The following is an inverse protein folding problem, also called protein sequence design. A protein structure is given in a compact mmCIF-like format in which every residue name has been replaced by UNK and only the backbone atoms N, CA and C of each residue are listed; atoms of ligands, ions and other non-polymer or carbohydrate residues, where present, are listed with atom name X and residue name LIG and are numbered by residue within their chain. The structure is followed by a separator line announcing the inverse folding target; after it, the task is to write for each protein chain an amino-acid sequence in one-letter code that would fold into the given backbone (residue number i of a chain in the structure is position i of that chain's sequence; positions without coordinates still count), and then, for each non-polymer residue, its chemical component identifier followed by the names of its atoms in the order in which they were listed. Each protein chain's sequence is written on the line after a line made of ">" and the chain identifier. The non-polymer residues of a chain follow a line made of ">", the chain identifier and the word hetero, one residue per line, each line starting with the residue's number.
data_IF_073484550347
#
_entry.id   IF_073484550347
#
_cell.length_a   1.000
_cell.length_b   1.000
_cell.length_c   1.000
_cell.angle_alpha   90.00
_cell.angle_beta   90.00
_cell.angle_gamma   90.00
#
_symmetry.space_group_name_H-M   'P 1'
#
loop_
_entity.id
_entity.type
_entity.pdbx_description
1 polymer ?
#
# COMPACT_ATOMS: atom_id res chain seq x y z
N UNK A 1 36.83 7.67 -9.87
CA UNK A 1 35.61 7.91 -10.95
C UNK A 1 35.26 9.85 -10.58
N UNK A 2 34.22 10.34 -11.64
CA UNK A 2 34.29 11.30 -11.44
C UNK A 2 32.70 11.58 -10.45
N UNK A 3 32.74 12.45 -9.79
CA UNK A 3 31.11 12.28 -8.73
C UNK A 3 30.14 13.10 -9.35
N UNK A 4 29.24 12.31 -9.72
CA UNK A 4 27.77 12.77 -9.99
C UNK A 4 26.99 13.23 -9.47
N UNK A 5 26.55 15.10 -9.38
CA UNK A 5 26.19 15.65 -8.53
C UNK A 5 24.90 15.83 -9.16
N UNK A 6 23.15 16.07 -8.07
CA UNK A 6 22.09 16.17 -8.79
C UNK A 6 21.64 17.20 -7.64
N UNK A 7 21.02 18.04 -8.01
CA UNK A 7 19.45 18.39 -7.00
C UNK A 7 19.01 18.02 -6.16
N UNK A 8 18.16 16.96 -6.61
CA UNK A 8 17.87 15.22 -6.15
C UNK A 8 17.96 14.55 -6.08
N UNK A 9 18.48 13.48 -5.28
CA UNK A 9 18.23 12.10 -5.13
C UNK A 9 17.49 11.29 -4.36
N UNK A 10 16.78 10.46 -4.97
CA UNK A 10 15.65 9.64 -4.29
C UNK A 10 16.03 8.42 -4.49
N UNK A 11 15.33 7.48 -3.37
CA UNK A 11 16.17 6.51 -2.46
C UNK A 11 15.35 5.49 -2.38
N UNK A 12 14.89 4.67 -3.81
CA UNK A 12 14.02 3.49 -3.41
C UNK A 12 13.04 3.62 -4.92
N UNK A 13 12.94 2.90 -5.92
CA UNK A 13 12.19 2.49 -7.10
C UNK A 13 10.68 2.05 -6.95
N UNK A 14 10.24 2.47 -5.80
CA UNK A 14 9.05 1.88 -5.78
C UNK A 14 7.83 2.60 -5.91
N UNK A 15 6.54 2.39 -6.03
CA UNK A 15 5.79 3.49 -6.26
C UNK A 15 6.03 4.70 -5.91
N UNK A 16 6.15 4.81 -4.66
CA UNK A 16 6.06 6.39 -4.07
C UNK A 16 7.55 6.87 -4.72
N UNK A 17 8.73 6.21 -4.78
CA UNK A 17 9.81 7.23 -4.94
C UNK A 17 9.36 7.29 -6.57
N UNK A 18 9.46 6.41 -7.63
CA UNK A 18 8.41 6.65 -8.50
C UNK A 18 7.29 7.73 -9.16
N UNK A 19 6.85 8.16 -7.85
CA UNK A 19 5.93 9.12 -8.19
C UNK A 19 6.67 10.30 -8.11
N UNK A 20 7.27 10.37 -6.88
CA UNK A 20 8.27 11.02 -6.64
C UNK A 20 9.40 12.19 -7.75
N UNK A 21 9.54 10.97 -8.29
CA UNK A 21 10.37 11.32 -9.31
C UNK A 21 9.86 12.15 -10.57
N UNK A 22 7.96 11.49 -11.19
CA UNK A 22 7.56 12.28 -11.92
C UNK A 22 7.05 13.78 -11.96
N UNK A 23 6.78 14.07 -10.14
CA UNK A 23 6.01 14.96 -9.95
C UNK A 23 7.14 16.39 -9.93
N UNK A 24 8.19 15.77 -9.25
CA UNK A 24 9.48 16.87 -9.59
C UNK A 24 9.85 17.19 -11.17
N UNK A 25 9.92 16.19 -12.22
CA UNK A 25 10.48 16.10 -13.26
C UNK A 25 9.12 17.12 -13.79
N UNK A 26 8.01 16.84 -13.71
CA UNK A 26 6.68 17.78 -14.42
C UNK A 26 6.49 18.83 -14.12
N UNK A 27 6.36 19.25 -12.94
CA UNK A 27 5.67 20.10 -11.95
C UNK A 27 6.16 21.22 -11.19
N UNK A 28 7.82 21.22 -11.16
CA UNK A 28 8.90 21.59 -10.74
C UNK A 28 10.06 22.68 -11.03
N UNK A 29 10.61 23.84 -10.94
CA UNK A 29 12.21 24.11 -11.40
C UNK A 29 13.28 23.43 -11.08
N UNK A 30 13.17 22.07 -10.20
CA UNK A 30 14.03 20.99 -10.42
C UNK A 30 14.50 20.15 -11.68
N UNK A 31 15.94 20.58 -11.84
CA UNK A 31 16.28 19.99 -13.23
C UNK A 31 17.13 18.84 -13.36
N UNK A 32 17.62 18.63 -12.14
CA UNK A 32 18.48 17.20 -12.41
C UNK A 32 18.13 16.47 -11.29
N UNK A 33 17.53 15.21 -11.75
CA UNK A 33 16.85 14.37 -10.53
C UNK A 33 17.40 12.64 -10.76
N UNK A 34 18.00 12.30 -9.62
CA UNK A 34 18.44 10.78 -10.00
C UNK A 34 17.21 9.90 -9.06
N UNK A 35 17.16 8.81 -9.90
CA UNK A 35 16.36 8.06 -8.57
C UNK A 35 16.88 6.69 -8.63
N UNK A 36 17.43 6.02 -7.17
CA UNK A 36 18.72 4.62 -7.33
C UNK A 36 17.69 3.61 -6.74
N UNK A 37 17.69 2.83 -7.59
CA UNK A 37 16.90 1.34 -7.40
C UNK A 37 17.84 0.39 -6.63
N UNK A 38 17.58 -0.56 -6.12
CA UNK A 38 19.21 -1.84 -5.98
C UNK A 38 18.45 -3.09 -6.54
N UNK A 39 17.43 -3.07 -6.59
CA UNK A 39 16.94 -4.07 -8.18
C UNK A 39 17.15 -3.69 -9.25
N UNK A 40 17.04 -5.14 -10.09
CA UNK A 40 17.29 -5.06 -11.66
C UNK A 40 16.28 -4.02 -12.06
N UNK A 41 14.92 -4.14 -11.51
CA UNK A 41 13.67 -3.33 -12.09
C UNK A 41 12.80 -2.85 -10.63
N UNK A 42 12.47 -1.32 -11.78
CA UNK A 42 11.07 -0.76 -10.74
C UNK A 42 9.92 -1.57 -9.86
N UNK A 43 9.67 -1.02 -8.57
CA UNK A 43 8.49 -1.87 -8.45
C UNK A 43 8.41 -3.20 -8.11
N UNK A 44 9.40 -3.56 -7.77
CA UNK A 44 9.72 -5.46 -7.63
C UNK A 44 9.67 -5.80 -6.61
N UNK A 45 9.35 -5.53 -5.53
CA UNK A 45 8.86 -5.72 -3.93
C UNK A 45 7.30 -5.41 -3.79
N UNK A 46 7.29 -4.45 -2.43
CA UNK A 46 5.80 -4.27 -2.22
C UNK A 46 4.45 -3.31 -3.21
N UNK A 47 5.42 -2.97 -4.01
CA UNK A 47 4.59 -2.18 -5.18
C UNK A 47 4.15 -3.10 -6.57
N UNK A 48 5.14 -3.87 -6.28
CA UNK A 48 4.45 -5.29 -7.74
C UNK A 48 3.09 -5.68 -7.30
N UNK A 49 2.20 -6.09 -8.85
CA UNK A 49 0.54 -6.45 -8.45
C UNK A 49 0.75 -7.91 -7.61
N UNK A 50 1.34 -8.91 -7.43
CA UNK A 50 1.44 -9.83 -6.81
C UNK A 50 1.70 -9.84 -5.24
N UNK A 51 1.89 -8.24 -4.80
CA UNK A 51 2.37 -7.95 -3.20
C UNK A 51 1.56 -7.32 -2.76
N UNK A 52 0.74 -6.61 -3.46
CA UNK A 52 -0.97 -5.65 -2.82
C UNK A 52 -1.89 -6.15 -3.63
N UNK A 53 -3.25 -5.64 -3.13
CA UNK A 53 -4.77 -6.02 -3.42
C UNK A 53 -5.06 -5.36 -4.77
N UNK A 54 -4.24 -4.89 -5.16
CA UNK A 54 -4.50 -4.16 -6.86
C UNK A 54 -5.75 -2.87 -6.51
N UNK A 55 -6.37 -2.96 -5.65
CA UNK A 55 -7.07 -2.12 -5.35
C UNK A 55 -6.98 -0.49 -4.88
N UNK A 56 -7.64 0.60 -5.71
CA UNK A 56 -7.15 1.84 -5.86
C UNK A 56 -8.47 2.20 -4.46
N UNK A 57 -7.77 2.47 -3.22
CA UNK A 57 -8.31 2.72 -1.82
C UNK A 57 -8.65 3.77 -1.68
N UNK A 58 -10.35 4.59 -2.02
CA UNK A 58 -10.70 6.22 -1.96
C UNK A 58 -11.54 6.16 -0.62
N UNK A 59 -11.65 5.47 0.42
CA UNK A 59 -12.36 5.67 1.72
C UNK A 59 -13.22 4.88 1.38
N UNK A 60 -13.99 4.73 0.73
CA UNK A 60 -15.29 4.19 0.72
C UNK A 60 -16.04 3.15 1.14
N UNK A 61 -14.79 2.45 0.81
CA UNK A 61 -15.17 0.71 1.41
C UNK A 61 -14.64 -0.05 2.47
N UNK A 62 -13.18 1.55 3.11
CA UNK A 62 -12.72 1.38 4.10
C UNK A 62 -13.51 1.54 5.56
N UNK A 63 -14.29 0.74 6.15
CA UNK A 63 -15.03 0.61 7.14
C UNK A 63 -14.64 1.17 8.48
N UNK A 64 -13.16 1.60 8.62
CA UNK A 64 -12.85 1.94 9.85
C UNK A 64 -12.14 3.37 9.89
N UNK A 65 -12.77 4.31 8.44
CA UNK A 65 -12.43 5.35 8.33
C UNK A 65 -13.73 6.49 8.19
N UNK A 66 -12.81 7.29 9.05
CA UNK A 66 -14.35 8.36 9.42
C UNK A 66 -14.54 9.38 7.79
N UNK A 67 -14.98 10.42 7.96
CA UNK A 67 -15.14 10.99 6.90
C UNK A 67 -14.17 12.31 6.39
N UNK A 68 -13.87 12.63 7.29
CA UNK A 68 -11.97 13.37 7.36
C UNK A 68 -10.83 12.61 6.58
N UNK A 69 -10.98 11.30 7.37
CA UNK A 69 -9.92 10.75 6.42
C UNK A 69 -10.13 9.67 5.18
N UNK A 70 -11.40 9.76 4.69
CA UNK A 70 -12.14 9.26 3.71
C UNK A 70 -12.23 10.16 3.17
N UNK A 71 -12.34 11.46 2.69
CA UNK A 71 -12.18 12.78 2.37
C UNK A 71 -10.69 12.98 1.73
N UNK A 72 -9.86 12.79 2.55
CA UNK A 72 -8.37 13.22 2.08
C UNK A 72 -7.49 11.75 1.29
N UNK A 73 -8.03 10.53 1.62
CA UNK A 73 -7.71 9.35 0.95
C UNK A 73 -8.54 9.60 -0.38
N UNK A 74 -9.91 9.93 -0.98
CA UNK A 74 -10.20 10.23 -1.73
C UNK A 74 -9.68 10.89 -2.60
N UNK A 75 -9.43 12.11 -2.23
CA UNK A 75 -8.58 13.19 -2.95
C UNK A 75 -7.28 12.71 -3.82
N UNK A 76 -6.53 12.02 -2.89
CA UNK A 76 -5.45 11.54 -3.10
C UNK A 76 -5.23 10.16 -3.99
N UNK A 77 -6.37 9.75 -4.30
CA UNK A 77 -7.12 8.02 -5.17
C UNK A 77 -7.21 9.04 -6.28
N UNK A 78 -7.91 9.92 -6.36
CA UNK A 78 -8.59 11.00 -7.28
C UNK A 78 -7.71 11.32 -8.57
N UNK A 79 -5.94 11.80 -7.76
CA UNK A 79 -5.08 11.84 -8.36
C UNK A 79 -4.45 10.88 -9.84
N UNK A 80 -4.53 9.22 -8.74
CA UNK A 80 -4.16 8.52 -9.58
C UNK A 80 -4.72 8.16 -11.03
N UNK A 81 -6.43 8.15 -10.74
CA UNK A 81 -7.32 8.41 -12.01
C UNK A 81 -7.11 9.38 -13.22
N UNK A 82 -6.81 10.66 -12.78
CA UNK A 82 -6.81 11.30 -13.48
C UNK A 82 -5.10 11.65 -14.02
N UNK A 83 -4.05 11.11 -13.14
CA UNK A 83 -2.85 10.87 -14.18
C UNK A 83 -2.72 9.70 -15.02
N UNK A 84 -3.70 8.56 -15.03
CA UNK A 84 -4.08 7.33 -15.47
C UNK A 84 -4.68 8.04 -17.11
N UNK A 85 -5.52 8.85 -16.63
CA UNK A 85 -6.34 9.45 -17.79
C UNK A 85 -5.74 10.45 -18.75
N UNK A 86 -5.34 11.41 -18.50
CA UNK A 86 -3.91 12.08 -18.77
C UNK A 86 -3.19 11.03 -20.05
N UNK A 87 -2.37 10.31 -19.48
CA UNK A 87 -1.53 9.26 -20.10
C UNK A 87 -1.91 8.56 -20.84
N UNK A 88 -3.38 8.46 -21.04
CA UNK A 88 -4.56 6.97 -22.27
C UNK A 88 -3.78 5.53 -21.35
N UNK A 89 -3.67 5.29 -19.88
CA UNK A 89 -3.52 3.94 -19.08
C UNK A 89 -4.81 3.05 -18.76
N UNK A 90 -5.87 3.76 -18.97
CA UNK A 90 -7.13 3.26 -19.40
C UNK A 90 -7.38 2.25 -19.68
N UNK A 91 -7.66 0.82 -18.99
CA UNK A 91 -7.69 -0.35 -19.68
C UNK A 91 -6.62 -1.16 -19.78
N UNK A 92 -5.44 -0.33 -19.76
CA UNK A 92 -4.19 -1.26 -19.75
C UNK A 92 -3.48 -1.55 -18.57
N UNK A 93 -3.54 -0.39 -17.57
CA UNK A 93 -2.93 -1.00 -15.96
C UNK A 93 -4.34 -0.35 -15.12
N UNK A 94 -5.45 0.30 -15.27
CA UNK A 94 -6.06 1.18 -14.61
C UNK A 94 -7.20 0.42 -15.06
N UNK A 95 -8.15 0.05 -14.46
CA UNK A 95 -9.76 -0.68 -15.15
C UNK A 95 -10.94 -0.24 -13.87
N UNK A 96 -11.96 -0.14 -14.81
CA UNK A 96 -13.25 -0.27 -13.73
C UNK A 96 -13.43 -1.60 -13.31
N UNK A 97 -14.35 -1.38 -12.52
CA UNK A 97 -15.07 -2.68 -11.86
C UNK A 97 -15.87 -2.19 -10.40
N UNK A 98 -16.42 -3.93 -9.55
CA UNK A 98 -16.97 -3.95 -8.86
C UNK A 98 -16.34 -3.53 -7.57
N UNK A 99 -16.67 -2.97 -6.61
CA UNK A 99 -16.03 -3.02 -5.65
C UNK A 99 -16.55 -3.04 -4.20
N UNK A 100 -17.19 -3.90 -3.31
CA UNK A 100 -18.18 -3.93 -2.33
C UNK A 100 -17.55 -4.03 -0.46
N UNK A 101 -17.63 -3.63 0.45
CA UNK A 101 -17.73 -4.03 1.89
C UNK A 101 -18.71 -4.94 2.03
N UNK A 102 -18.74 -5.75 2.41
CA UNK A 102 -19.80 -6.64 2.86
C UNK A 102 -19.97 -6.61 4.51
N UNK A 103 -21.38 -6.73 4.90
CA UNK A 103 -21.84 -6.99 6.62
C UNK A 103 -22.59 -8.40 6.97
N UNK A 104 -22.27 -9.20 7.37
CA UNK A 104 -22.47 -10.13 7.59
C UNK A 104 -22.90 -10.57 8.81
N UNK A 105 -24.49 -10.95 9.14
CA UNK A 105 -24.91 -11.03 10.18
C UNK A 105 -25.58 -9.75 10.77
N UNK A 106 -26.41 -9.46 12.26
CA UNK A 106 -27.34 -8.30 11.73
C UNK A 106 -26.90 -6.99 12.35
N UNK A 107 -25.33 -7.48 13.44
CA UNK A 107 -24.65 -6.01 13.73
C UNK A 107 -24.02 -5.66 12.37
N UNK A 108 -23.26 -6.18 11.92
CA UNK A 108 -22.75 -5.44 10.97
C UNK A 108 -23.76 -5.13 9.79
N UNK A 109 -24.47 -5.81 9.80
CA UNK A 109 -25.62 -4.87 8.34
C UNK A 109 -25.55 -3.96 8.93
N UNK A 110 -25.91 -3.46 10.12
CA UNK A 110 -26.49 -2.40 10.67
C UNK A 110 -25.32 -1.33 10.64
N UNK A 111 -24.46 -1.73 11.02
CA UNK A 111 -22.91 -0.93 10.79
C UNK A 111 -22.91 -0.14 9.57
N UNK A 112 -22.94 -1.34 8.25
CA UNK A 112 -22.67 -1.01 6.82
C UNK A 112 -24.39 -0.09 6.52
N UNK A 113 -25.23 -0.16 7.01
CA UNK A 113 -26.14 1.18 6.69
C UNK A 113 -25.76 2.50 7.04
N UNK A 114 -25.77 2.62 8.36
CA UNK A 114 -24.96 3.26 8.93
C UNK A 114 -23.85 4.10 8.22
N UNK A 115 -23.25 3.55 7.62
CA UNK A 115 -21.73 4.01 7.15
C UNK A 115 -22.47 4.65 6.07
N UNK A 116 -23.45 3.86 4.96
CA UNK A 116 -23.80 4.27 3.62
C UNK A 116 -24.40 5.54 3.86
N UNK A 117 -25.37 6.04 4.80
CA UNK A 117 -25.79 7.19 5.09
C UNK A 117 -25.14 8.12 5.39
N UNK A 118 -23.71 7.76 6.25
CA UNK A 118 -23.02 8.75 6.25
C UNK A 118 -22.13 8.70 5.28
N UNK A 119 -21.68 8.37 4.00
CA UNK A 119 -20.52 8.56 3.33
C UNK A 119 -21.14 8.72 1.81
N UNK A 120 -22.48 8.58 1.42
CA UNK A 120 -23.11 8.59 0.68
C UNK A 120 -23.46 10.58 -0.37
N UNK A 121 -23.42 10.83 0.89
CA UNK A 121 -23.04 12.48 0.10
C UNK A 121 -21.42 12.74 -0.43
N UNK A 122 -20.59 11.74 0.24
CA UNK A 122 -19.28 12.07 0.02
C UNK A 122 -18.87 11.46 -1.49
N UNK A 123 -19.75 10.08 -1.85
CA UNK A 123 -19.32 9.11 -2.96
C UNK A 123 -20.81 8.63 -3.93
N UNK A 124 -21.28 9.49 -4.41
CA UNK A 124 -22.79 9.74 -5.13
C UNK A 124 -22.80 8.10 -6.04
N UNK A 125 -21.61 7.13 -5.91
CA UNK A 125 -21.98 6.38 -6.46
C UNK A 125 -21.96 5.11 -6.20
N UNK A 126 -22.03 5.40 -4.68
CA UNK A 126 -21.91 4.50 -3.77
C UNK A 126 -23.96 4.02 -3.67
N UNK A 127 -23.81 2.71 -3.47
CA UNK A 127 -25.16 1.76 -3.79
C UNK A 127 -25.04 1.15 -2.51
N UNK A 128 -26.42 0.59 -1.95
CA UNK A 128 -26.12 -0.58 -0.70
C UNK A 128 -27.11 -1.40 -1.50
N UNK A 129 -26.99 -2.53 -1.56
CA UNK A 129 -26.97 -3.85 -1.77
C UNK A 129 -27.80 -4.96 -0.64
N UNK A 130 -29.03 -5.36 -1.26
CA UNK A 130 -29.64 -6.32 -0.05
C UNK A 130 -29.75 -7.60 -0.48
N UNK A 131 -29.77 -8.56 -0.34
CA UNK A 131 -29.34 -9.83 0.29
C UNK A 131 -30.13 -10.49 -1.21
N UNK A 132 -30.89 -9.85 -2.13
CA UNK A 132 -32.16 -9.98 -3.46
C UNK A 132 -31.18 -9.77 -4.46
N UNK A 133 -30.59 -8.33 -4.32
CA UNK A 133 -29.35 -7.63 -5.00
C UNK A 133 -28.44 -8.18 -5.17
N UNK A 134 -27.95 -8.87 -4.11
CA UNK A 134 -26.36 -9.42 -4.05
C UNK A 134 -26.58 -10.94 -4.83
N UNK A 135 -28.01 -12.02 -4.60
CA UNK A 135 -28.08 -12.53 -5.46
C UNK A 135 -27.89 -12.67 -7.04
N UNK A 136 -27.75 -11.93 -7.78
CA UNK A 136 -28.19 -11.31 -8.97
C UNK A 136 -26.18 -10.96 -9.13
N UNK A 137 -25.65 -9.89 -8.53
CA UNK A 137 -24.20 -9.58 -8.33
C UNK A 137 -23.68 -10.02 -8.34
N UNK A 138 -23.68 -10.58 -7.03
CA UNK A 138 -22.56 -11.69 -6.84
C UNK A 138 -23.20 -12.93 -5.94
N UNK A 139 -23.96 -14.01 -6.75
CA UNK A 139 -24.26 -15.20 -6.23
C UNK A 139 -23.50 -15.83 -5.30
N UNK A 140 -22.44 -16.08 -5.53
CA UNK A 140 -21.84 -16.62 -4.26
C UNK A 140 -21.70 -16.25 -3.14
N UNK A 141 -21.98 -15.01 -2.77
CA UNK A 141 -21.80 -14.18 -1.74
C UNK A 141 -23.37 -14.73 -0.93
N UNK A 142 -23.99 -15.49 -1.44
CA UNK A 142 -25.45 -15.74 -0.63
C UNK A 142 -25.62 -17.08 -0.91
N UNK A 143 -25.01 -18.04 -1.84
CA UNK A 143 -25.96 -19.37 -2.01
C UNK A 143 -24.37 -20.32 -0.78
N UNK A 144 -24.53 -21.04 -0.18
CA UNK A 144 -23.88 -22.46 0.12
C UNK A 144 -23.25 -23.34 -0.89
N UNK A 145 -22.68 -24.58 -0.28
CA UNK A 145 -22.12 -25.44 -1.22
C UNK A 145 -23.37 -26.50 -1.80
N UNK A 146 -24.99 -26.43 -0.68
CA UNK A 146 -25.98 -26.88 -1.14
C UNK A 146 -27.05 -26.46 -2.12
N UNK A 147 -27.09 -25.01 -2.57
CA UNK A 147 -27.78 -24.50 -3.35
C UNK A 147 -28.60 -23.50 -2.61
N UNK A 148 -28.83 -23.71 -1.31
CA UNK A 148 -29.40 -22.69 -0.34
C UNK A 148 -28.95 -21.47 0.01
N UNK A 149 -29.94 -21.20 0.39
CA UNK A 149 -29.34 -19.57 1.18
C UNK A 149 -28.31 -19.39 2.38
N UNK A 150 -28.03 -18.48 2.78
CA UNK A 150 -26.99 -18.94 3.67
C UNK A 150 -27.76 -17.83 4.85
N UNK A 151 -28.06 -18.77 6.41
CA UNK A 151 -28.83 -18.25 7.45
C UNK A 151 -28.54 -16.73 7.55
N UNK A 152 -27.52 -16.15 7.89
CA UNK A 152 -27.31 -15.31 7.96
C UNK A 152 -27.83 -13.50 6.81
N UNK A 153 -28.41 -12.92 7.34
CA UNK A 153 -28.60 -11.62 6.86
C UNK A 153 -26.90 -11.29 6.45
N UNK A 154 -27.21 -10.42 5.14
CA UNK A 154 -25.92 -9.78 4.72
C UNK A 154 -26.67 -8.94 3.96
N UNK A 155 -25.76 -7.45 3.86
CA UNK A 155 -25.82 -6.19 3.02
C UNK A 155 -24.33 -6.01 2.32
N UNK A 156 -24.10 -5.26 1.05
CA UNK A 156 -23.17 -4.81 0.95
C UNK A 156 -22.98 -3.16 0.58
N UNK A 157 -22.03 -2.23 1.00
CA UNK A 157 -21.94 -1.37 0.54
C UNK A 157 -20.65 -1.11 -0.38
N UNK A 158 -21.29 -0.35 -1.82
CA UNK A 158 -19.98 -0.16 -2.59
C UNK A 158 -20.77 0.27 -4.30
N UNK A 159 -20.32 -0.30 -5.67
CA UNK A 159 -20.53 0.52 -6.40
C UNK A 159 -20.28 -1.33 -6.76
N UNK A 160 -21.03 -1.60 -8.05
CA UNK A 160 -21.16 -2.41 -9.24
C UNK A 160 -20.42 -2.00 -10.72
N UNK A 161 -20.39 -1.02 -11.24
CA UNK A 161 -19.81 -0.15 -12.17
C UNK A 161 -19.11 1.04 -12.18
N UNK A 162 -18.64 0.99 -13.47
CA UNK A 162 -18.50 2.92 -13.46
C UNK A 162 -17.25 3.50 -13.38
N UNK A 163 -16.65 2.81 -12.04
CA UNK A 163 -15.79 3.11 -11.19
C UNK A 163 -14.38 2.78 -10.99
N UNK A 164 -12.94 3.62 -11.31
CA UNK A 164 -12.20 2.75 -11.35
C UNK A 164 -11.71 2.16 -10.17
N UNK A 165 -11.61 1.06 -9.89
CA UNK A 165 -11.20 0.09 -8.91
C UNK A 165 -9.93 -0.56 -8.61
N UNK A 166 -9.49 -1.28 -9.80
CA UNK A 166 -8.21 -1.83 -10.06
C UNK A 166 -7.22 -1.46 -10.62
N UNK A 167 -5.77 -1.56 -10.29
CA UNK A 167 -4.99 -1.20 -10.76
C UNK A 167 -3.56 -1.69 -10.63
N UNK A 168 -2.78 -1.62 -11.62
CA UNK A 168 -1.34 -2.29 -11.20
C UNK A 168 -0.48 -1.49 -10.96
N UNK A 169 0.06 -0.83 -9.66
CA UNK A 169 0.91 0.31 -9.48
C UNK A 169 1.97 -0.45 -9.68
N UNK A 170 2.47 -1.89 -10.33
CA UNK A 170 3.84 -1.90 -11.04
C UNK A 170 4.27 -1.63 -11.88
N UNK A 171 3.18 -1.39 -13.09
CA UNK A 171 3.05 -0.84 -14.10
C UNK A 171 3.36 0.66 -14.20
N UNK A 172 2.02 1.33 -12.95
CA UNK A 172 1.93 2.54 -12.64
C UNK A 172 3.38 3.40 -12.50
N UNK A 173 4.22 2.80 -11.52
CA UNK A 173 5.45 2.92 -11.00
C UNK A 173 6.26 3.11 -12.30
N UNK A 174 6.57 2.23 -13.35
CA UNK A 174 7.22 2.46 -14.55
C UNK A 174 6.62 3.36 -15.31
N UNK A 175 5.92 3.81 -15.56
CA UNK A 175 5.23 4.66 -15.95
C UNK A 175 5.09 5.92 -15.70
N UNK A 176 5.31 6.16 -14.77
CA UNK A 176 5.79 7.63 -13.70
C UNK A 176 7.33 8.15 -14.26
N UNK A 177 7.90 6.68 -13.78
CA UNK A 177 9.72 7.24 -14.26
C UNK A 177 9.82 7.25 -15.91
N UNK A 178 9.26 6.68 -16.67
CA UNK A 178 9.42 6.63 -18.44
C UNK A 178 8.54 7.84 -18.82
N UNK A 179 7.62 8.67 -17.93
CA UNK A 179 7.08 10.08 -18.30
C UNK A 179 8.08 10.80 -17.81
N UNK A 180 8.54 11.19 -16.55
CA UNK A 180 9.47 11.85 -16.21
C UNK A 180 10.69 11.89 -16.67
N UNK A 181 11.23 10.98 -17.28
CA UNK A 181 12.58 11.08 -18.72
C UNK A 181 12.23 11.56 -19.67
N UNK A 182 11.13 11.52 -20.36
CA UNK A 182 10.28 12.39 -21.15
C UNK A 182 10.03 13.88 -21.15
N UNK A 183 10.04 14.35 -19.62
CA UNK A 183 10.19 16.00 -19.87
C UNK A 183 11.08 16.40 -20.38
N UNK A 184 11.12 17.64 -21.35
CA UNK A 184 11.99 18.24 -21.78
C UNK A 184 12.60 19.66 -20.96
N UNK A 185 13.96 19.96 -21.14
CA UNK A 185 15.03 20.29 -20.16
C UNK A 185 15.02 19.44 -19.34
N UNK A 186 14.63 18.41 -18.48
CA UNK A 186 15.08 17.77 -17.50
C UNK A 186 15.94 16.69 -17.67
N UNK A 187 16.63 16.40 -16.88
CA UNK A 187 17.39 15.01 -16.33
C UNK A 187 16.43 14.42 -15.37
N UNK A 188 16.28 13.12 -15.57
CA UNK A 188 16.01 12.10 -14.32
C UNK A 188 16.53 10.61 -14.84
N UNK A 189 17.75 10.22 -13.71
CA UNK A 189 18.60 9.45 -14.12
C UNK A 189 18.30 8.56 -13.30
N UNK A 190 18.01 7.33 -14.09
CA UNK A 190 17.26 6.07 -13.32
C UNK A 190 18.75 5.19 -13.06
N UNK A 191 18.87 4.59 -11.92
CA UNK A 191 20.12 3.75 -11.51
C UNK A 191 19.96 2.58 -10.76
N UNK A 192 19.48 1.56 -11.30
CA UNK A 192 19.55 -0.18 -10.76
C UNK A 192 20.25 -0.43 -10.61
N UNK A 193 19.84 -1.98 -10.16
CA UNK A 193 21.01 -2.92 -9.33
C UNK A 193 22.05 -1.49 -8.52
N UNK A 194 21.38 -0.80 -7.88
CA UNK A 194 22.14 0.47 -6.82
C UNK A 194 21.88 0.61 -5.75
N UNK A 195 22.47 -0.10 -4.75
CA UNK A 195 21.97 -0.36 -3.57
C UNK A 195 22.83 0.85 -2.67
N UNK A 196 22.05 1.50 -1.57
CA UNK A 196 22.57 2.39 -1.26
C UNK A 196 23.11 2.06 0.20
N UNK A 197 24.25 2.03 0.82
CA UNK A 197 24.66 1.97 1.85
C UNK A 197 24.98 2.91 2.93
N UNK A 198 25.10 4.36 2.90
CA UNK A 198 25.65 5.44 3.73
C UNK A 198 25.10 6.48 2.62
N UNK A 199 24.56 7.31 3.77
CA UNK A 199 24.23 8.70 3.66
C UNK A 199 24.86 9.48 4.68
N UNK A 200 25.91 10.42 4.00
CA UNK A 200 26.50 11.56 4.67
C UNK A 200 26.16 12.85 4.20
N UNK A 201 26.17 14.01 5.61
CA UNK A 201 25.85 14.96 5.23
C UNK A 201 27.20 15.48 5.70
N UNK A 202 27.48 16.61 4.28
CA UNK A 202 28.98 17.39 4.58
C UNK A 202 28.43 18.94 4.47
N UNK A 203 28.86 19.77 5.04
CA UNK A 203 28.19 21.13 4.18
C UNK A 203 26.83 20.73 4.29
N UNK A 204 26.14 21.56 3.24
CA UNK A 204 24.85 21.66 2.67
C UNK A 204 24.44 20.80 1.91
N UNK A 205 25.55 19.67 1.38
CA UNK A 205 25.56 18.39 0.60
C UNK A 205 25.01 17.26 1.36
N UNK A 206 24.64 15.93 0.44
CA UNK A 206 24.61 14.98 0.90
C UNK A 206 25.41 13.95 -0.09
N UNK A 207 25.94 12.83 0.36
CA UNK A 207 26.71 12.26 -0.44
C UNK A 207 26.71 11.20 0.12
N UNK A 208 26.49 10.04 -0.92
CA UNK A 208 25.56 8.95 -1.77
C UNK A 208 26.94 7.70 -1.52
N UNK A 209 26.77 6.85 -0.62
CA UNK A 209 27.64 5.18 -1.01
C UNK A 209 26.59 4.33 -1.41
N UNK A 210 26.76 3.80 -2.34
CA UNK A 210 26.67 2.68 -2.95
C UNK A 210 27.44 1.29 -3.15
N UNK A 211 26.71 0.20 -2.83
CA UNK A 211 27.29 -1.34 -3.05
C UNK A 211 27.78 -1.46 -4.76
N UNK A 212 27.91 -0.94 -5.65
CA UNK A 212 28.36 -0.97 -6.51
C UNK A 212 29.31 0.49 -6.89
N UNK A 213 29.68 0.92 -5.75
CA UNK A 213 30.97 2.45 -5.72
C UNK A 213 30.92 3.13 -6.47
N UNK A 214 29.72 3.55 -7.30
CA UNK A 214 29.06 4.50 -7.82
C UNK A 214 29.31 5.76 -6.43
N UNK A 215 29.85 6.93 -6.94
CA UNK A 215 29.62 8.09 -5.86
C UNK A 215 29.07 9.26 -6.43
N UNK A 216 27.91 9.36 -5.72
CA UNK A 216 26.86 10.52 -6.17
C UNK A 216 26.78 11.98 -4.81
N UNK A 217 26.52 12.86 -5.33
CA UNK A 217 25.88 13.89 -4.58
C UNK A 217 24.60 14.50 -4.58
N UNK A 218 24.13 15.18 -3.52
CA UNK A 218 22.66 16.10 -3.61
C UNK A 218 22.55 17.01 -2.96
N UNK A 219 21.57 18.32 -3.51
CA UNK A 219 21.26 19.06 -2.33
C UNK A 219 20.79 18.51 -1.41
N UNK A 220 19.51 17.69 -2.14
CA UNK A 220 18.50 16.98 -1.01
C UNK A 220 18.10 15.58 -1.88
N UNK A 221 17.81 14.98 -0.31
CA UNK A 221 17.52 13.92 -0.57
C UNK A 221 16.19 13.64 0.20
N UNK A 222 15.54 12.19 -0.86
CA UNK A 222 14.19 11.72 -0.53
C UNK A 222 14.22 10.20 -0.16
N UNK A 223 14.40 9.60 0.65
CA UNK A 223 14.58 8.55 0.93
C UNK A 223 12.60 7.12 1.17
N UNK A 224 12.37 6.43 0.35
CA UNK A 224 11.12 6.08 -0.47
C UNK A 224 11.39 4.67 -0.31
N UNK A 225 12.50 4.19 0.70
CA UNK A 225 13.04 2.76 0.17
C UNK A 225 11.80 2.10 1.22
N UNK A 226 10.82 2.19 1.84
CA UNK A 226 9.48 1.16 1.96
C UNK A 226 10.41 0.81 3.54
N UNK A 227 10.49 -0.37 3.80
CA UNK A 227 10.91 -0.92 5.58
C UNK A 227 12.11 -0.62 5.88
N UNK A 228 13.22 -0.14 4.71
CA UNK A 228 14.55 0.18 4.74
C UNK A 228 14.93 1.35 5.28
N UNK A 229 13.82 2.27 4.57
CA UNK A 229 13.95 3.79 4.96
C UNK A 229 14.32 4.40 6.39
N UNK A 230 13.85 3.38 7.21
CA UNK A 230 14.09 3.69 9.25
C UNK A 230 15.88 3.46 9.10
N UNK A 231 16.21 2.51 8.86
CA UNK A 231 17.52 1.89 8.69
C UNK A 231 18.12 3.23 7.81
N UNK A 232 18.14 3.97 6.98
CA UNK A 232 19.05 5.13 6.96
C UNK A 232 18.54 6.38 7.63
N UNK A 233 17.34 6.34 8.27
CA UNK A 233 17.26 7.69 8.64
C UNK A 233 17.02 7.71 10.45
N UNK A 234 18.03 6.89 11.24
CA UNK A 234 18.29 6.89 12.21
C UNK A 234 17.60 7.55 13.04
N UNK A 235 16.66 8.16 13.62
CA UNK A 235 15.58 8.47 14.47
C UNK A 235 15.77 7.83 15.50
N UNK A 236 16.26 8.01 16.59
CA UNK A 236 16.62 6.96 18.16
C UNK A 236 15.40 7.08 18.75
N UNK A 237 14.33 7.73 18.79
CA UNK A 237 13.00 7.52 18.86
C UNK A 237 11.72 7.08 18.12
N UNK A 238 12.38 6.19 17.37
CA UNK A 238 11.43 5.40 16.11
C UNK A 238 12.11 3.34 16.38
N UNK A 239 11.04 2.70 16.09
CA UNK A 239 11.29 1.70 15.66
C UNK A 239 10.64 1.28 14.44
N UNK A 240 11.04 0.18 14.22
CA UNK A 240 10.65 -0.88 13.08
C UNK A 240 9.89 -1.93 13.17
N UNK A 241 8.49 -2.24 13.08
CA UNK A 241 8.19 -3.62 13.02
C UNK A 241 7.30 -3.86 11.86
N UNK A 242 7.46 -5.28 11.21
CA UNK A 242 7.19 -5.39 9.71
C UNK A 242 5.70 -6.28 9.95
N UNK A 243 4.64 -6.39 9.47
CA UNK A 243 3.42 -7.11 9.19
C UNK A 243 3.69 -7.19 7.75
N UNK A 244 3.71 -9.03 7.39
CA UNK A 244 3.74 -9.60 6.41
C UNK A 244 2.46 -9.92 5.84
N UNK A 245 1.47 -9.67 4.87
CA UNK A 245 0.66 -10.62 3.78
C UNK A 245 0.82 -11.34 3.34
N UNK A 246 0.23 -13.00 3.34
CA UNK A 246 0.03 -13.82 2.16
C UNK A 246 -1.39 -13.53 1.51
N UNK A 247 -1.53 -14.34 0.24
CA UNK A 247 -2.68 -14.74 -0.37
C UNK A 247 -3.15 -16.11 -0.73
N UNK A 248 -4.09 -16.41 -0.60
CA UNK A 248 -4.25 -17.64 -1.50
C UNK A 248 -5.73 -17.29 -2.88
N UNK A 249 -5.19 -17.74 -4.03
CA UNK A 249 -5.52 -18.52 -4.90
C UNK A 249 -6.72 -19.32 -5.23
N UNK A 250 -7.84 -18.60 -5.81
CA UNK A 250 -8.78 -19.73 -6.49
C UNK A 250 -8.40 -20.64 -7.53
N UNK A 251 -8.52 -21.71 -7.51
CA UNK A 251 -8.40 -22.41 -9.48
C UNK A 251 -9.04 -21.74 -10.34
N UNK A 252 -10.02 -21.39 -10.03
CA UNK A 252 -11.13 -20.29 -11.15
C UNK A 252 -11.77 -18.89 -10.60
N UNK A 253 -12.02 -17.74 -11.32
CA UNK A 253 -12.78 -16.90 -11.18
C UNK A 253 -14.05 -17.63 -10.68
N UNK A 254 -13.98 -16.53 -8.90
CA UNK A 254 -15.36 -17.01 -7.65
C UNK A 254 -16.26 -16.03 -7.75
N UNK A 255 -15.65 -14.74 -7.49
CA UNK A 255 -16.17 -13.55 -7.33
C UNK A 255 -15.97 -12.40 -8.53
N UNK A 256 -17.11 -11.82 -9.17
CA UNK A 256 -17.24 -10.97 -10.15
C UNK A 256 -16.17 -9.77 -10.08
N UNK A 257 -16.20 -9.33 -8.79
CA UNK A 257 -15.66 -7.79 -8.38
C UNK A 257 -14.84 -8.09 -6.76
N UNK A 258 -14.49 -7.13 -6.28
CA UNK A 258 -13.57 -6.98 -4.96
C UNK A 258 -14.66 -7.32 -3.97
N UNK A 259 -14.52 -8.05 -2.87
CA UNK A 259 -15.43 -7.94 -2.01
C UNK A 259 -14.61 -7.70 -0.87
N UNK A 260 -14.71 -6.79 0.16
CA UNK A 260 -13.88 -6.78 1.28
C UNK A 260 -15.08 -6.84 2.46
N UNK A 261 -14.58 -7.57 3.75
CA UNK A 261 -15.12 -7.51 4.73
C UNK A 261 -15.10 -6.40 6.04
N UNK A 262 -15.84 -6.19 6.58
CA UNK A 262 -15.99 -4.62 7.87
C UNK A 262 -13.94 -5.01 8.75
N UNK A 263 -13.50 -4.28 9.07
CA UNK A 263 -12.36 -3.78 9.52
C UNK A 263 -12.88 -3.60 10.76
N UNK A 264 -12.08 -4.71 11.33
CA UNK A 264 -11.99 -4.17 13.09
C UNK A 264 -10.83 -3.04 13.04
N UNK A 265 -11.72 -2.33 13.77
CA UNK A 265 -10.87 -0.55 14.42
C UNK A 265 -9.59 -1.16 15.12
N UNK A 266 -9.59 -1.58 15.70
CA UNK A 266 -8.49 -2.48 16.46
C UNK A 266 -7.24 -2.84 15.64
N UNK A 267 -7.31 -3.14 14.46
CA UNK A 267 -6.48 -4.00 13.49
C UNK A 267 -6.81 -3.63 11.94
N UNK A 268 -7.22 -1.93 11.87
CA UNK A 268 -7.00 -1.74 10.66
C UNK A 268 -6.56 -1.90 9.13
N UNK A 269 -5.01 -3.00 9.77
CA UNK A 269 -4.65 -3.42 8.12
C UNK A 269 -4.90 -5.00 7.99
N UNK A 270 -5.78 -5.46 8.27
CA UNK A 270 -6.16 -7.11 7.97
C UNK A 270 -7.59 -7.50 7.79
N UNK A 271 -8.08 -6.62 6.87
CA UNK A 271 -9.20 -6.73 6.54
C UNK A 271 -9.19 -8.12 5.07
N UNK A 272 -10.12 -9.13 5.54
CA UNK A 272 -10.07 -10.15 4.58
C UNK A 272 -10.69 -9.84 3.75
N UNK A 273 -10.57 -10.45 2.15
CA UNK A 273 -11.28 -9.69 1.07
C UNK A 273 -10.82 -11.02 -0.14
N UNK A 274 -11.89 -11.06 -1.07
CA UNK A 274 -11.65 -11.67 -2.16
C UNK A 274 -11.65 -10.25 -3.16
N UNK A 275 -10.75 -11.28 -4.54
CA UNK A 275 -11.04 -9.88 -5.71
C UNK A 275 -10.34 -11.11 -6.56
N UNK A 276 -10.86 -10.59 -8.14
CA UNK A 276 -10.32 -11.17 -9.12
C UNK A 276 -9.09 -10.81 -9.50
N UNK A 277 -7.98 -11.49 -9.73
CA UNK A 277 -6.41 -10.78 -9.53
C UNK A 277 -6.26 -10.96 -11.28
N UNK A 278 -5.11 -9.56 -11.47
CA UNK A 278 -4.93 -9.37 -12.79
C UNK A 278 -3.93 -10.20 -13.54
N UNK A 279 -2.90 -10.16 -12.79
CA UNK A 279 -2.05 -11.52 -12.74
C UNK A 279 -2.47 -12.94 -13.07
N UNK A 280 -3.59 -13.39 -12.29
CA UNK A 280 -3.99 -14.55 -12.25
C UNK A 280 -5.14 -15.23 -13.19
N UNK A 281 -5.36 -14.15 -14.40
CA UNK A 281 -6.53 -14.37 -15.50
C UNK A 281 -7.72 -14.68 -14.55
N UNK A 282 -8.06 -13.52 -13.87
CA UNK A 282 -8.82 -13.01 -12.90
C UNK A 282 -9.59 -14.56 -11.89
N UNK A 283 -8.48 -15.44 -11.77
CA UNK A 283 -8.89 -16.36 -10.76
C UNK A 283 -9.07 -15.25 -9.09
N UNK A 284 -9.91 -15.52 -8.58
CA UNK A 284 -10.18 -15.20 -6.94
C UNK A 284 -9.23 -15.12 -6.15
N UNK A 285 -8.41 -14.27 -5.50
CA UNK A 285 -7.65 -14.15 -4.96
C UNK A 285 -8.08 -13.55 -3.58
N UNK A 286 -7.77 -14.47 -1.87
CA UNK A 286 -8.34 -14.25 -0.91
C UNK A 286 -7.12 -13.64 0.41
N UNK A 287 -7.08 -12.62 0.88
CA UNK A 287 -6.09 -12.35 1.84
C UNK A 287 -6.51 -10.47 1.77
N UNK A 288 -5.48 -10.11 2.73
CA UNK A 288 -4.26 -10.83 2.80
C UNK A 288 -4.17 -11.40 4.34
N UNK A 289 -2.98 -12.71 4.66
CA UNK A 289 -3.18 -12.45 6.10
C UNK A 289 -2.28 -11.41 6.51
N UNK A 290 -2.17 -11.30 7.99
CA UNK A 290 -1.32 -11.03 8.26
C UNK A 290 -0.10 -11.58 9.90
N UNK A 291 0.80 -11.58 9.32
CA UNK A 291 1.94 -12.16 10.00
C UNK A 291 2.88 -11.13 10.71
N UNK A 292 3.44 -11.29 12.03
CA UNK A 292 4.46 -10.24 12.36
C UNK A 292 5.81 -10.99 11.89
N UNK A 293 6.70 -10.21 10.51
CA UNK A 293 7.84 -10.97 10.34
C UNK A 293 9.25 -10.28 10.29
N UNK A 294 9.94 -11.28 11.37
CA UNK A 294 11.53 -10.45 11.58
C UNK A 294 12.53 -10.54 10.03
N UNK A 295 11.45 -9.88 9.20
CA UNK A 295 12.40 -9.22 8.00
C UNK A 295 11.65 -7.94 7.20
N UNK A 296 12.71 -7.24 6.54
CA UNK A 296 12.14 -5.98 6.12
C UNK A 296 11.64 -6.16 4.40
N UNK A 297 11.90 -8.28 4.06
CA UNK A 297 11.70 -7.88 2.52
C UNK A 297 11.01 -9.54 2.73
N UNK A 298 9.83 -9.97 2.49
CA UNK A 298 9.33 -11.07 2.58
C UNK A 298 9.78 -12.30 1.88
N UNK A 299 10.33 -12.51 1.02
CA UNK A 299 10.47 -13.67 -0.33
C UNK A 299 12.04 -13.51 -0.92
N UNK A 300 12.97 -12.59 -0.33
CA UNK A 300 14.54 -12.00 -0.67
C UNK A 300 14.88 -12.91 0.42
N UNK A 301 14.30 -14.59 0.84
CA UNK A 301 15.43 -14.73 1.65
C UNK A 301 15.64 -14.40 3.33
N UNK A 302 16.93 -14.72 3.81
CA UNK A 302 17.22 -14.43 5.42
C UNK A 302 18.08 -13.47 5.15
N UNK A 303 18.64 -12.77 4.02
CA UNK A 303 18.89 -11.58 4.24
C UNK A 303 18.76 -10.78 4.92
N UNK A 304 17.62 -9.66 4.85
CA UNK A 304 16.87 -8.67 5.70
C UNK A 304 16.84 -9.37 6.92
N UNK A 305 17.01 -9.87 7.90
CA UNK A 305 17.01 -10.52 8.98
C UNK A 305 17.51 -9.61 9.87
N UNK A 306 18.89 -9.10 9.90
CA UNK A 306 20.21 -8.54 10.96
C UNK A 306 19.41 -7.37 10.77
N UNK A 307 18.88 -6.45 9.35
CA UNK A 307 18.68 -5.35 9.15
C UNK A 307 16.90 -5.11 9.47
N UNK A 308 16.54 -5.92 10.08
CA UNK A 308 15.30 -6.20 11.28
C UNK A 308 15.30 -5.70 12.43
N UNK A 309 16.45 -6.71 13.01
CA UNK A 309 16.78 -6.40 14.03
C UNK A 309 17.26 -4.89 14.57
N UNK A 310 18.12 -4.52 13.49
CA UNK A 310 18.69 -3.06 13.58
C UNK A 310 17.56 -1.91 13.38
N UNK A 311 16.32 -2.20 12.63
CA UNK A 311 15.32 -1.26 12.28
C UNK A 311 14.45 -1.38 13.71
N UNK A 312 14.51 -2.31 14.28
CA UNK A 312 13.42 -2.75 15.26
C UNK A 312 13.47 -1.61 17.02
N UNK A 313 15.61 -1.66 16.24
CA UNK A 313 16.09 -0.96 17.68
C UNK A 313 14.98 -0.96 19.67
N UNK A 314 15.51 -2.79 19.78
CA UNK A 314 14.42 -3.35 20.40
C UNK A 314 15.17 -2.58 22.35
N UNK A 315 14.27 -1.86 22.80
CA UNK A 315 14.44 -1.54 24.03
C UNK A 315 13.30 -1.94 24.98
N UNK A 316 13.25 -1.70 26.36
CA UNK A 316 11.80 -1.72 27.30
C UNK A 316 10.52 -0.80 27.01
N UNK A 317 11.25 0.53 26.04
CA UNK A 317 9.64 1.08 25.72
C UNK A 317 8.97 0.62 24.40
N UNK A 318 9.66 -0.08 24.01
CA UNK A 318 9.08 -1.23 22.26
C UNK A 318 8.64 -2.66 23.38
N UNK A 319 8.91 -3.54 24.19
CA UNK A 319 9.17 -4.35 24.81
C UNK A 319 7.64 -4.06 25.49
N UNK A 320 7.34 -2.92 26.30
CA UNK A 320 5.69 -2.42 26.83
C UNK A 320 5.18 -2.44 25.65
N UNK A 321 5.55 -1.64 24.37
CA UNK A 321 3.98 -1.61 23.46
C UNK A 321 3.85 -2.63 22.78
N UNK A 322 4.58 -3.80 22.71
CA UNK A 322 4.37 -5.00 22.16
C UNK A 322 3.54 -5.81 22.95
N UNK A 323 4.26 -5.81 24.38
CA UNK A 323 3.30 -6.36 25.78
C UNK A 323 1.90 -5.76 25.32
N UNK A 324 1.50 -4.50 25.72
CA UNK A 324 0.28 -3.86 25.96
C UNK A 324 -0.35 -4.35 24.57
N UNK A 325 0.20 -4.53 23.13
CA UNK A 325 -0.64 -5.05 21.83
C UNK A 325 -0.97 -6.20 22.33
N UNK A 326 -0.03 -6.88 22.95
CA UNK A 326 -0.56 -8.70 23.34
C UNK A 326 -1.20 -9.04 24.24
N UNK A 327 -1.08 -8.00 25.29
CA UNK A 327 -2.48 -8.13 26.27
C UNK A 327 -3.81 -8.21 26.16
N UNK A 328 -3.96 -7.25 24.78
CA UNK A 328 -5.54 -7.06 24.04
C UNK A 328 -5.88 -8.49 23.73
N UNK A 329 -6.99 -9.46 24.19
CA UNK A 329 -7.17 -10.76 23.74
C UNK A 329 -7.24 -10.57 22.62
N UNK A 330 -8.00 -10.01 21.54
CA UNK A 330 -8.56 -9.86 20.64
C UNK A 330 -7.37 -9.60 19.47
N UNK A 331 -6.91 -8.69 19.93
CA UNK A 331 -5.45 -8.45 19.18
C UNK A 331 -4.27 -9.87 19.58
N UNK A 332 -4.38 -10.63 20.11
CA UNK A 332 -3.31 -11.73 20.34
C UNK A 332 -3.83 -13.10 19.46
N UNK A 333 -5.89 -13.41 19.43
CA UNK A 333 -6.34 -14.11 18.97
C UNK A 333 -6.08 -14.24 17.59
N UNK A 334 -5.96 -12.66 16.91
CA UNK A 334 -5.71 -12.54 15.50
C UNK A 334 -4.60 -12.93 15.18
N UNK A 335 -3.44 -12.54 15.98
CA UNK A 335 -1.79 -12.46 15.84
C UNK A 335 -1.78 -14.08 15.71
N UNK A 336 -2.41 -15.01 16.63
CA UNK A 336 -1.94 -16.45 16.70
C UNK A 336 -2.87 -17.16 15.57
N UNK A 337 -3.74 -16.71 15.38
CA UNK A 337 -4.92 -17.34 13.99
C UNK A 337 -4.11 -17.26 12.94
N UNK A 338 -3.19 -15.64 12.37
CA UNK A 338 -2.58 -15.54 11.38
C UNK A 338 -0.94 -16.40 11.30
N UNK A 339 -0.25 -16.25 12.23
CA UNK A 339 0.52 -17.10 12.46
C UNK A 339 0.00 -19.03 11.77
N UNK A 340 -1.28 -19.08 12.38
CA UNK A 340 -1.81 -20.83 11.74
C UNK A 340 -2.29 -20.63 10.28
N UNK A 341 -1.95 -19.71 9.78
CA UNK A 341 -2.44 -19.34 8.35
C UNK A 341 -1.15 -19.84 7.82
N UNK A 342 0.37 -19.76 7.80
CA UNK A 342 1.56 -19.81 7.18
C UNK A 342 1.85 -21.50 7.79
N UNK A 343 0.72 -22.19 8.73
CA UNK A 343 1.22 -23.22 8.37
C UNK A 343 0.96 -24.31 7.66
N UNK A 344 1.80 -24.65 6.53
CA UNK A 344 1.28 -25.86 6.21
C UNK A 344 0.19 -26.97 6.05
N UNK A 345 -0.55 -26.87 5.40
CA UNK A 345 -1.71 -27.87 5.24
C UNK A 345 -2.83 -27.42 6.49
N UNK A 346 -2.58 -27.23 7.62
CA UNK A 346 -3.63 -26.62 8.60
C UNK A 346 -3.61 -24.77 8.22
N UNK A 347 -2.93 -24.16 7.87
CA UNK A 347 -3.35 -23.02 7.40
C UNK A 347 -4.53 -22.97 6.26
N UNK A 348 -4.40 -23.63 5.23
CA UNK A 348 -5.06 -23.69 4.20
C UNK A 348 -7.02 -23.68 4.61
N UNK A 349 -6.86 -25.40 6.08
CA UNK A 349 -8.01 -25.14 6.30
C UNK A 349 -8.63 -24.18 7.11
N UNK A 350 -7.67 -23.45 8.27
CA UNK A 350 -7.79 -22.29 8.88
C UNK A 350 -8.49 -21.43 8.46
N UNK A 351 -7.79 -21.12 7.32
CA UNK A 351 -7.96 -19.65 5.92
C UNK A 351 -9.30 -20.21 5.27
N UNK A 352 -9.71 -21.29 4.83
CA UNK A 352 -10.87 -21.44 4.47
C UNK A 352 -12.45 -21.37 5.68
N UNK A 353 -12.01 -21.19 6.53
CA UNK A 353 -12.93 -21.26 7.47
C UNK A 353 -13.13 -19.78 7.58
N UNK A 354 -12.13 -18.79 7.40
CA UNK A 354 -12.57 -17.45 7.10
C UNK A 354 -13.16 -17.23 6.10
N UNK A 355 -12.90 -17.40 4.94
CA UNK A 355 -12.76 -17.29 3.26
C UNK A 355 -14.82 -17.58 3.37
N UNK A 356 -15.04 -18.38 4.29
CA UNK A 356 -16.50 -19.04 4.29
C UNK A 356 -17.14 -17.96 4.32
N UNK A 357 -17.15 -16.62 4.90
CA UNK A 357 -17.51 -15.62 5.87
C UNK A 357 -17.87 -14.73 4.03
N UNK A 358 -16.66 -14.97 3.27
CA UNK A 358 -17.14 -14.06 1.97
C UNK A 358 -18.39 -15.32 1.02
N UNK A 359 -17.64 -15.96 0.92
CA UNK A 359 -18.10 -17.33 0.11
C UNK A 359 -18.36 -18.41 0.99
N UNK A 360 -19.91 -18.83 1.65
CA UNK A 360 -20.06 -19.89 1.98
C UNK A 360 -19.60 -21.13 1.25
N UNK A 361 -19.95 -21.54 0.46
CA UNK A 361 -19.72 -22.84 -0.63
C UNK A 361 -18.08 -22.84 -0.65
N UNK A 362 -16.99 -21.89 -0.28
CA UNK A 362 -15.47 -22.32 -0.84
C UNK A 362 -15.17 -23.76 0.39
N UNK A 363 -14.20 -24.50 -0.67
CA UNK A 363 -13.95 -25.48 0.28
C UNK A 363 -12.25 -25.51 0.15
N UNK A 364 -11.80 -26.30 0.92
CA UNK A 364 -10.19 -26.36 0.68
C UNK A 364 -9.38 -26.80 -0.50
N UNK A 365 -10.17 -27.88 -1.38
CA UNK A 365 -9.48 -27.99 -2.60
C UNK A 365 -10.01 -26.70 -3.77
N UNK A 366 -10.96 -25.46 -3.60
CA UNK A 366 -10.95 -24.49 -4.36
C UNK A 366 -10.18 -23.47 -4.18
N UNK A 367 -8.79 -23.25 -3.06
CA UNK A 367 -7.98 -22.74 -2.98
C UNK A 367 -6.41 -23.47 -2.99
N UNK A 368 -6.27 -22.69 -3.15
CA UNK A 368 -3.81 -22.70 -2.92
C UNK A 368 -3.12 -21.79 -2.56
N UNK A 369 -2.22 -22.20 -1.70
CA UNK A 369 -1.27 -20.79 -1.01
C UNK A 369 -0.85 -20.37 -2.60
N UNK A 370 -0.56 -18.60 -2.20
CA UNK A 370 -0.01 -18.23 -3.72
C UNK A 370 1.81 -17.90 -3.09
N UNK A 371 2.49 -18.75 -3.43
CA UNK A 371 4.04 -18.61 -3.47
C UNK A 371 4.05 -17.32 -3.88
N UNK A 372 4.96 -16.60 -3.47
CA UNK A 372 5.51 -15.42 -3.52
C UNK A 372 4.21 -14.42 -4.18
N UNK A 373 3.48 -14.33 -3.94
CA UNK A 373 2.27 -13.28 -3.52
C UNK A 373 2.21 -12.49 -1.81
N UNK A 374 2.02 -11.49 -1.92
CA UNK A 374 1.36 -10.31 -0.63
C UNK A 374 3.32 -9.74 -0.43
N UNK A 375 3.19 -9.10 0.43
CA UNK A 375 4.62 -7.88 0.50
C UNK A 375 4.53 -7.62 2.33
N UNK A 376 5.30 -6.68 2.93
CA UNK A 376 5.63 -6.27 3.84
C UNK A 376 5.28 -5.04 4.13
N UNK A 377 4.35 -4.66 4.97
CA UNK A 377 3.95 -3.52 5.46
C UNK A 377 4.74 -3.11 6.94
N UNK A 378 5.72 -2.28 6.60
CA UNK A 378 6.20 -1.40 8.12
C UNK A 378 5.51 -0.59 8.67
N UNK A 379 5.36 -0.81 9.98
CA UNK A 379 4.55 0.25 11.53
C UNK A 379 5.87 0.01 11.86
N UNK A 380 5.51 1.81 12.82
CA UNK A 380 6.03 2.46 13.15
C UNK A 380 6.19 2.52 14.79
N UNK A 381 6.65 2.26 15.87
CA UNK A 381 6.94 2.22 16.84
C UNK A 381 7.00 3.40 17.74
N UNK A 382 6.92 4.74 17.71
CA UNK A 382 7.42 5.48 18.33
C UNK A 382 7.69 5.24 20.13
N UNK A 383 9.25 5.74 20.26
CA UNK A 383 9.34 5.53 21.99
C UNK A 383 8.73 6.76 22.55
N UNK A 384 8.78 7.68 22.65
CA UNK A 384 8.51 9.35 22.95
C UNK A 384 6.76 9.35 23.43
N UNK A 385 6.14 8.42 22.20
CA UNK A 385 4.19 8.49 22.61
C UNK A 385 4.22 6.94 22.98
N UNK A 386 4.87 6.29 23.14
CA UNK A 386 4.70 4.38 23.50
C UNK A 386 3.46 3.89 22.79
N UNK A 387 3.19 4.61 21.62
CA UNK A 387 2.57 3.73 21.10
C UNK A 387 2.99 3.52 19.44
N UNK A 388 2.08 2.16 18.66
CA UNK A 388 2.14 1.55 17.69
C UNK A 388 1.61 3.01 16.21
N UNK A 389 2.72 3.50 15.57
CA UNK A 389 1.64 4.61 14.96
C UNK A 389 1.40 3.62 13.74
N UNK A 390 0.23 3.85 13.15
CA UNK A 390 -0.35 3.15 12.22
C UNK A 390 -0.61 3.66 11.36
N UNK A 391 -0.36 3.62 9.62
CA UNK A 391 -0.44 4.80 8.25
C UNK A 391 1.21 5.11 8.49
N UNK A 392 0.88 6.23 7.36
CA UNK A 392 1.90 6.89 6.77
C UNK A 392 2.92 7.61 7.81
N UNK A 393 4.38 7.50 8.03
CA UNK A 393 5.41 8.14 8.38
C UNK A 393 6.30 8.93 7.63
N UNK A 394 5.92 9.87 7.98
CA UNK A 394 7.12 11.05 7.62
C UNK A 394 8.22 10.65 8.81
N UNK A 395 9.56 10.41 8.63
CA UNK A 395 10.56 10.43 9.60
C UNK A 395 11.50 11.37 9.24
N UNK A 396 11.87 12.12 10.12
CA UNK A 396 13.41 12.85 9.97
C UNK A 396 12.88 14.27 9.85
N UNK A 397 13.12 15.63 10.76
CA UNK A 397 13.05 17.10 10.20
C UNK A 397 14.40 17.51 9.95
N UNK A 398 15.66 16.82 9.63
CA UNK A 398 16.67 17.29 9.29
C UNK A 398 16.91 17.74 8.10
N UNK A 399 16.85 19.42 7.84
CA UNK A 399 17.10 20.09 6.71
C UNK A 399 17.95 19.42 5.40
N UNK A 400 17.30 19.43 3.90
CA UNK A 400 17.29 18.74 3.25
C UNK A 400 17.35 17.34 2.75
N UNK A 401 16.61 16.43 3.31
CA UNK A 401 16.58 15.17 3.76
C UNK A 401 15.20 14.64 4.19
N UNK A 402 14.57 14.11 3.32
CA UNK A 402 13.25 13.23 4.14
C UNK A 402 13.45 11.71 4.20
N UNK A 403 12.69 11.10 5.16
CA UNK A 403 12.39 9.94 5.33
C UNK A 403 11.23 9.17 4.96
N UNK A 404 10.39 8.70 4.43
CA UNK A 404 9.33 8.21 3.98
C UNK A 404 8.86 6.71 4.45
N UNK A 405 7.91 6.21 5.25
CA UNK A 405 7.82 4.59 5.50
C UNK A 405 5.85 4.93 5.11
N UNK A 406 5.66 4.19 4.09
CA UNK A 406 4.24 4.28 3.65
C UNK A 406 3.34 2.72 3.67
N UNK A 407 3.50 2.56 4.46
CA UNK A 407 1.96 1.36 4.78
C UNK A 407 1.02 1.65 3.86
N UNK A 408 -0.06 0.63 3.66
CA UNK A 408 -1.35 0.58 3.25
C UNK A 408 -2.32 1.62 3.89
N UNK A 409 -2.81 2.55 3.18
CA UNK A 409 -3.00 2.85 1.49
C UNK A 409 -1.67 3.51 0.22
N UNK A 410 -0.58 3.45 1.36
CA UNK A 410 0.18 4.28 0.93
C UNK A 410 0.51 4.06 -1.21
N UNK A 411 0.20 3.21 -1.71
CA UNK A 411 0.42 3.01 -3.10
C UNK A 411 -0.22 4.22 -3.50
N UNK A 412 -1.57 4.12 -3.12
CA UNK A 412 -2.91 4.86 -3.35
C UNK A 412 -2.86 6.49 -3.35
N UNK A 413 -1.77 6.53 -1.97
CA UNK A 413 -1.57 7.56 -1.88
C UNK A 413 -0.37 8.78 -2.44
N UNK A 414 0.28 7.76 -3.11
CA UNK A 414 1.23 8.07 -3.74
C UNK A 414 1.69 9.34 -4.21
N UNK A 415 0.89 10.31 -5.25
CA UNK A 415 1.05 11.17 -5.52
C UNK A 415 1.13 12.15 -4.41
N UNK A 416 -0.23 12.48 -4.08
CA UNK A 416 -0.33 13.11 -2.36
C UNK A 416 0.73 13.07 -2.19
N UNK A 417 1.98 12.25 -1.77
CA UNK A 417 2.89 12.15 -0.92
C UNK A 417 3.86 12.86 -1.84
N UNK A 418 3.97 12.70 -3.27
CA UNK A 418 4.59 12.94 -4.17
C UNK A 418 4.67 14.76 -4.24
N UNK A 419 3.89 15.00 -4.20
CA UNK A 419 3.30 16.15 -4.07
C UNK A 419 3.56 17.24 -3.25
N UNK A 420 3.44 16.80 -1.69
CA UNK A 420 4.14 17.23 -0.34
C UNK A 420 5.49 17.23 -0.41
N UNK A 421 6.04 16.15 -1.10
CA UNK A 421 7.78 16.01 -1.07
C UNK A 421 8.42 16.91 -1.76
N UNK A 422 7.86 17.20 -3.22
CA UNK A 422 8.31 17.88 -4.07
C UNK A 422 8.11 19.29 -3.61
N UNK A 423 7.08 19.39 -3.05
CA UNK A 423 7.01 21.28 -2.33
C UNK A 423 8.43 21.56 -1.59
N UNK A 424 8.31 20.20 -0.41
CA UNK A 424 9.49 20.20 0.67
C UNK A 424 10.58 20.92 -0.11
N UNK A 425 10.86 19.99 -1.13
CA UNK A 425 12.03 19.58 -1.92
C UNK A 425 12.28 21.62 -2.50
N UNK A 426 11.52 22.13 -3.25
CA UNK A 426 11.50 23.32 -3.90
C UNK A 426 11.47 24.27 -2.60
N UNK A 427 11.04 24.19 -2.03
CA UNK A 427 11.15 25.10 -0.46
C UNK A 427 12.69 24.98 -0.44
N UNK A 428 13.17 24.06 0.10
CA UNK A 428 14.52 24.18 0.44
C UNK A 428 15.49 24.35 -0.68
N UNK A 429 15.58 24.03 -1.89
CA UNK A 429 16.28 24.41 -2.53
C UNK A 429 16.21 25.61 -3.08
N UNK A 430 15.26 26.65 -3.14
CA UNK A 430 14.13 28.05 -3.09
C UNK A 430 14.04 28.02 -4.68
N UNK A 431 13.40 26.77 -5.41
CA UNK A 431 13.02 26.75 -6.72
C UNK A 431 11.68 26.57 -6.86
N UNK A 432 10.88 27.15 -8.19
CA UNK A 432 9.49 27.06 -7.88
C UNK A 432 8.75 25.77 -7.97
N UNK A 433 7.64 25.70 -7.12
CA UNK A 433 7.01 24.48 -7.65
C UNK A 433 5.30 24.81 -8.69
N UNK A 434 4.81 24.62 -9.59
CA UNK A 434 3.92 24.92 -10.82
C UNK A 434 2.74 24.21 -9.73
N UNK A 435 2.02 25.14 -8.71
CA UNK A 435 1.19 24.81 -8.19
C UNK A 435 -0.49 24.77 -9.42
N UNK A 436 -0.66 25.54 -10.42
CA UNK A 436 -1.61 25.60 -11.25
C UNK A 436 -1.37 24.78 -11.93
N UNK A 437 -0.64 24.62 -12.78
CA UNK A 437 -0.29 23.03 -13.89
C UNK A 437 -0.89 21.77 -12.65
N UNK A 438 -0.26 21.61 -11.75
CA UNK A 438 -0.22 20.36 -10.88
C UNK A 438 -2.29 20.37 -10.86
N UNK A 439 -2.39 21.58 -10.26
CA UNK A 439 -3.99 21.55 -9.53
C UNK A 439 -4.77 21.08 -10.85
N UNK A 440 -4.49 22.11 -12.06
CA UNK A 440 -5.29 22.23 -13.03
C UNK A 440 -5.35 20.40 -13.85
N UNK A 441 -4.10 19.41 -14.05
CA UNK A 441 -3.77 18.18 -14.36
C UNK A 441 -4.33 17.24 -13.26
N UNK A 442 -4.10 17.41 -12.15
CA UNK A 442 -4.11 16.00 -10.95
C UNK A 442 -5.60 16.27 -10.19
N UNK A 443 -5.86 17.36 -9.88
CA UNK A 443 -6.93 17.43 -8.93
C UNK A 443 -8.07 17.90 -9.64
N UNK A 444 -8.51 18.58 -10.82
CA UNK A 444 -9.73 19.01 -11.90
C UNK A 444 -9.99 17.82 -12.44
#
# INVERSE_FOLDING_TARGET
>A
MQEKHYEVIIIGGGITGSALAYVLAEFSGIKNIALLEKYEGLATLNSKASANSQTIHCGDIETNYDLQKATEVKRKADMIVKYCQKHGYENKFLFQGQKMALGVGESEVELIKERFEKFKELYPYLQLFDKEELKKIEPKLVFDGRGEERAEDIVAMGVQSGVYTTIDYGAMANSFVQNAKNVEGKTCDLHLNTEVQNITKVGDKFYIRTANRLSLSADFVVVDAGAHSHKMGLGQDLSTICIAGSFYLTKQKLLNGKVYMMQNPKLPFAALHGDPDLLAGGCTRFGPTALTLPKLERYKGCRSVPEFFQSLNFDMDVAKVIWQNFGDSEVRDFLIRNIGFEIPILGKKLFVKNARKIIPSIREEDIYYAKGFGGVRPQVISHSQKKLLLGEARIGENPGIIFNMTPSPGATSCLGNALRDAKSACEYLGVSFDDAKFDAEMMR
#
